data_IF_599249659143
#
_entry.id   IF_599249659143
#
_cell.length_a   1.000
_cell.length_b   1.000
_cell.length_c   1.000
_cell.angle_alpha   90.00
_cell.angle_beta   90.00
_cell.angle_gamma   90.00
#
_symmetry.space_group_name_H-M   'P 1'
#
loop_
_entity.id
_entity.type
_entity.pdbx_description
1 polymer ?
#
# COMPACT_ATOMS: atom_id res chain seq x y z
N UNK A 1 -12.31 4.34 16.51
CA UNK A 1 -12.46 5.19 15.61
C UNK A 1 -11.64 6.22 16.72
N UNK A 2 -12.19 6.58 18.04
CA UNK A 2 -11.56 7.40 18.84
C UNK A 2 -9.51 6.83 19.53
N UNK A 3 -9.48 5.70 19.30
CA UNK A 3 -8.34 5.15 20.54
C UNK A 3 -7.15 5.47 18.94
N UNK A 4 -7.20 5.41 17.74
CA UNK A 4 -6.57 6.14 16.11
C UNK A 4 -6.41 7.68 16.61
N UNK A 5 -6.95 8.07 17.04
CA UNK A 5 -7.51 9.98 17.19
C UNK A 5 -6.17 10.21 18.55
N UNK A 6 -5.69 8.86 19.24
CA UNK A 6 -4.90 9.74 20.59
C UNK A 6 -3.58 8.85 19.86
N UNK A 7 -3.70 7.18 19.74
CA UNK A 7 -2.73 6.66 19.57
C UNK A 7 -1.38 6.97 18.45
N UNK A 8 -2.10 7.77 17.50
CA UNK A 8 -1.28 8.46 16.20
C UNK A 8 -0.45 10.09 16.81
N UNK A 9 -0.89 10.37 17.37
CA UNK A 9 -0.20 11.87 17.95
C UNK A 9 0.39 11.49 18.67
N UNK A 10 0.07 10.56 19.92
CA UNK A 10 0.95 9.86 20.93
C UNK A 10 2.97 8.84 20.29
N UNK A 11 1.93 8.58 19.38
CA UNK A 11 3.48 7.51 18.62
C UNK A 11 4.25 8.63 17.91
N UNK A 12 3.55 9.41 17.30
CA UNK A 12 4.32 10.67 16.60
C UNK A 12 5.26 11.51 17.08
N UNK A 13 4.97 11.66 18.00
CA UNK A 13 5.34 12.74 19.20
C UNK A 13 6.76 12.69 19.36
N UNK A 14 7.35 11.31 19.64
CA UNK A 14 9.15 10.95 19.67
C UNK A 14 9.90 10.89 18.60
N UNK A 15 9.16 11.39 17.45
CA UNK A 15 9.78 11.34 16.27
C UNK A 15 9.66 12.51 15.99
N UNK A 16 8.90 13.44 16.35
CA UNK A 16 8.76 14.67 16.06
C UNK A 16 9.65 15.44 16.67
N UNK A 17 9.92 15.67 17.74
CA UNK A 17 10.68 15.71 18.97
C UNK A 17 12.15 15.29 18.68
N UNK A 18 12.50 14.48 18.26
CA UNK A 18 13.82 13.89 17.81
C UNK A 18 13.73 14.51 16.37
N UNK A 19 13.18 14.48 15.34
CA UNK A 19 13.69 15.09 14.34
C UNK A 19 14.10 16.55 14.49
N UNK A 20 13.03 17.14 15.25
CA UNK A 20 14.05 18.40 15.48
C UNK A 20 15.03 18.48 16.05
N UNK A 21 15.63 17.81 17.20
CA UNK A 21 16.53 17.15 17.69
C UNK A 21 18.14 17.61 16.76
N UNK A 22 17.93 16.69 16.01
CA UNK A 22 18.51 16.35 14.48
C UNK A 22 19.22 17.61 13.60
N UNK A 23 17.23 18.23 13.03
CA UNK A 23 17.74 19.61 12.78
C UNK A 23 18.56 21.00 13.22
N UNK A 24 18.60 20.90 14.92
CA UNK A 24 19.45 21.81 15.58
C UNK A 24 20.43 21.46 15.68
N UNK A 25 20.75 20.25 15.72
CA UNK A 25 22.25 19.93 15.92
C UNK A 25 22.82 18.67 14.74
N UNK A 26 22.40 19.17 13.64
CA UNK A 26 23.17 18.55 12.47
C UNK A 26 24.65 17.80 12.47
N UNK A 27 25.12 18.38 13.01
CA UNK A 27 27.10 18.26 12.91
C UNK A 27 27.09 17.05 13.82
N UNK A 28 26.39 17.66 14.90
CA UNK A 28 27.08 16.87 16.38
C UNK A 28 26.30 15.44 15.91
N UNK A 29 24.96 14.98 15.64
CA UNK A 29 24.62 14.16 15.09
C UNK A 29 25.13 13.08 13.69
N UNK A 30 25.59 14.05 12.75
CA UNK A 30 26.23 13.75 11.79
C UNK A 30 28.07 13.08 11.97
N UNK A 31 28.47 13.68 12.78
CA UNK A 31 29.72 12.66 13.82
C UNK A 31 29.35 11.66 14.57
N UNK A 32 28.68 11.67 15.38
CA UNK A 32 28.14 10.25 15.74
C UNK A 32 27.45 9.22 15.51
N UNK A 33 27.26 9.52 14.14
CA UNK A 33 26.72 8.44 12.98
C UNK A 33 27.73 8.42 12.16
N UNK A 34 28.62 8.96 11.86
CA UNK A 34 30.06 8.80 10.88
C UNK A 34 30.53 7.44 11.06
N UNK A 35 30.86 6.83 12.49
CA UNK A 35 31.51 5.47 11.88
C UNK A 35 30.57 4.15 11.42
N UNK A 36 29.49 4.27 12.00
CA UNK A 36 28.26 3.20 11.06
C UNK A 36 27.85 3.50 9.25
N UNK A 37 28.22 5.28 9.07
CA UNK A 37 28.07 5.51 7.95
C UNK A 37 28.87 5.39 7.46
N UNK A 38 30.45 4.91 7.17
CA UNK A 38 31.43 4.67 6.99
C UNK A 38 31.26 3.24 6.70
N UNK A 39 31.00 2.66 7.54
CA UNK A 39 30.74 0.99 7.62
C UNK A 39 29.32 0.14 6.71
N UNK A 40 28.52 1.62 6.59
CA UNK A 40 27.24 0.75 5.82
C UNK A 40 27.52 1.47 4.51
N UNK A 41 26.95 3.02 4.12
CA UNK A 41 26.80 3.74 3.17
C UNK A 41 28.16 4.05 2.39
N UNK A 42 29.63 3.99 2.82
CA UNK A 42 30.76 4.13 2.05
C UNK A 42 30.83 2.88 1.71
N UNK A 43 30.19 1.23 1.49
CA UNK A 43 30.45 -0.11 1.20
C UNK A 43 29.33 0.06 0.31
N UNK A 44 28.73 0.95 -0.06
CA UNK A 44 27.37 0.85 -1.35
C UNK A 44 27.48 2.10 -2.26
N UNK A 45 29.08 3.28 -2.01
CA UNK A 45 29.11 4.46 -2.46
C UNK A 45 29.17 3.84 -3.58
N UNK A 46 29.97 3.48 -4.21
CA UNK A 46 30.49 3.28 -5.82
C UNK A 46 29.10 2.66 -6.59
N UNK A 47 28.24 1.93 -5.97
CA UNK A 47 27.44 0.82 -6.30
C UNK A 47 25.88 1.90 -6.46
N UNK A 48 26.16 3.00 -5.73
CA UNK A 48 24.79 4.21 -5.69
C UNK A 48 24.63 5.02 -6.77
N UNK A 49 23.61 5.37 -7.61
CA UNK A 49 23.23 6.52 -8.45
C UNK A 49 24.16 7.86 -8.14
N UNK A 50 25.06 8.73 -8.06
CA UNK A 50 25.26 9.80 -8.20
C UNK A 50 24.74 11.38 -7.40
N UNK A 51 23.08 11.11 -7.92
CA UNK A 51 21.73 11.28 -7.24
C UNK A 51 21.77 11.47 -5.57
N UNK A 52 22.16 10.19 -5.42
CA UNK A 52 21.57 9.82 -3.85
C UNK A 52 22.95 10.56 -2.52
N UNK A 53 22.28 11.43 -2.33
CA UNK A 53 23.34 11.85 -1.07
C UNK A 53 23.95 10.72 -0.22
N UNK A 54 25.44 10.99 -0.13
CA UNK A 54 26.22 10.05 1.25
C UNK A 54 26.34 10.64 2.25
N UNK A 55 26.25 12.00 2.03
CA UNK A 55 26.99 13.06 2.68
C UNK A 55 26.23 12.84 3.78
N UNK A 56 27.25 12.50 5.54
CA UNK A 56 26.45 12.11 7.10
C UNK A 56 25.41 13.62 7.29
N UNK A 57 25.99 15.12 7.13
CA UNK A 57 24.56 15.98 7.14
C UNK A 57 23.71 16.06 6.66
N UNK A 58 24.01 15.51 4.80
CA UNK A 58 22.60 15.98 4.39
C UNK A 58 22.04 14.54 4.73
N UNK A 59 22.01 13.22 5.20
CA UNK A 59 21.28 12.09 5.62
C UNK A 59 20.88 12.58 6.58
N UNK A 60 21.15 13.16 7.81
CA UNK A 60 21.41 13.50 8.87
C UNK A 60 19.90 14.31 8.79
N UNK A 61 20.06 15.25 8.06
CA UNK A 61 18.61 16.41 7.25
C UNK A 61 17.66 15.91 7.16
N UNK A 62 18.00 14.96 6.00
CA UNK A 62 16.84 13.92 5.47
C UNK A 62 16.41 13.09 6.58
N UNK A 63 16.57 12.43 7.26
CA UNK A 63 16.46 11.75 8.59
C UNK A 63 15.30 13.26 9.57
N UNK A 64 15.87 13.91 9.80
CA UNK A 64 15.23 14.55 10.35
C UNK A 64 14.19 15.61 10.05
N UNK A 65 14.18 15.88 8.55
CA UNK A 65 12.91 16.21 7.74
C UNK A 65 11.84 15.39 7.62
N UNK A 66 12.06 14.17 7.37
CA UNK A 66 11.31 12.74 7.49
C UNK A 66 10.61 12.57 8.91
N UNK A 67 11.52 12.35 9.61
CA UNK A 67 10.96 12.63 11.33
C UNK A 67 9.60 13.55 11.45
N UNK A 68 10.09 14.59 11.16
CA UNK A 68 9.05 15.57 11.38
C UNK A 68 7.67 15.31 10.19
N UNK A 69 8.05 15.40 9.28
CA UNK A 69 7.40 15.43 8.15
C UNK A 69 6.05 14.31 8.15
N UNK A 70 6.73 13.22 8.07
CA UNK A 70 6.08 12.12 8.17
C UNK A 70 5.29 11.90 9.71
N UNK A 71 6.12 12.09 10.47
CA UNK A 71 5.67 12.44 12.03
C UNK A 71 3.81 13.41 12.24
N UNK A 72 4.08 14.60 11.92
CA UNK A 72 2.97 15.18 11.77
C UNK A 72 1.86 14.80 10.60
N UNK A 73 2.64 14.04 9.62
CA UNK A 73 1.05 13.53 8.79
C UNK A 73 0.80 12.14 9.53
N UNK A 74 1.76 11.58 10.17
CA UNK A 74 0.70 10.39 11.20
C UNK A 74 -0.08 11.28 12.07
N UNK A 75 0.68 12.30 12.86
CA UNK A 75 -0.50 12.47 13.89
C UNK A 75 -1.42 12.99 13.32
N UNK A 76 -1.93 14.06 12.27
CA UNK A 76 -2.81 14.41 11.22
C UNK A 76 -3.89 13.41 11.22
N UNK A 77 -3.65 12.26 11.03
CA UNK A 77 -3.74 10.93 10.70
C UNK A 77 -3.88 11.36 8.53
N UNK A 78 -3.05 11.57 8.01
CA UNK A 78 -3.13 11.81 6.36
C UNK A 78 -1.87 11.01 6.01
N UNK A 79 -1.92 9.81 5.12
CA UNK A 79 -1.44 9.55 4.61
C UNK A 79 -0.65 8.63 5.89
N UNK A 80 -1.37 7.97 7.20
CA UNK A 80 -0.84 7.37 8.05
C UNK A 80 -0.08 5.92 7.76
N UNK A 81 -0.22 5.19 6.95
CA UNK A 81 0.25 4.05 5.99
C UNK A 81 1.68 4.52 5.72
N UNK A 82 1.72 5.31 4.52
CA UNK A 82 2.89 5.86 4.17
C UNK A 82 4.00 6.18 5.41
N UNK A 83 3.25 7.12 6.08
CA UNK A 83 4.03 7.63 7.10
C UNK A 83 4.63 6.87 8.25
N UNK A 84 4.01 5.47 8.69
CA UNK A 84 4.29 4.98 9.23
C UNK A 84 5.59 4.26 8.51
N UNK A 85 5.18 3.82 7.54
CA UNK A 85 6.33 2.72 6.68
C UNK A 85 8.36 3.93 6.82
N UNK A 86 7.35 4.94 6.57
CA UNK A 86 8.85 5.79 6.32
C UNK A 86 9.86 5.87 7.67
N UNK A 87 8.56 6.34 8.52
CA UNK A 87 8.91 6.02 10.15
C UNK A 87 9.58 4.99 10.55
N UNK A 88 9.70 4.24 10.27
CA UNK A 88 9.92 2.82 10.57
C UNK A 88 10.96 2.38 9.79
N UNK A 89 11.66 2.77 8.78
CA UNK A 89 12.95 2.76 7.93
C UNK A 89 13.82 3.46 9.06
N UNK A 90 13.21 4.97 9.10
CA UNK A 90 14.20 5.99 10.35
C UNK A 90 14.53 5.53 11.18
N UNK A 91 13.82 5.48 11.96
CA UNK A 91 13.99 4.62 13.54
C UNK A 91 15.09 3.45 13.51
N UNK A 92 14.39 2.14 12.10
CA UNK A 92 15.40 1.35 12.55
C UNK A 92 16.94 1.81 11.94
N UNK A 93 16.94 2.80 10.99
CA UNK A 93 18.74 3.33 10.61
C UNK A 93 18.97 3.89 11.99
N UNK A 94 18.06 4.83 12.75
CA UNK A 94 18.79 5.11 14.25
C UNK A 94 18.93 3.97 14.89
N UNK A 95 18.03 3.37 15.04
CA UNK A 95 18.41 2.20 15.87
C UNK A 95 20.10 1.26 16.18
N UNK A 96 20.10 0.89 14.94
CA UNK A 96 21.32 0.20 14.24
C UNK A 96 22.39 1.08 14.71
N UNK A 97 22.67 2.44 14.22
CA UNK A 97 23.56 3.67 14.31
C UNK A 97 23.66 4.07 15.57
N UNK A 98 22.90 3.97 16.53
CA UNK A 98 23.06 4.31 17.67
C UNK A 98 22.43 3.76 19.60
N UNK A 99 21.98 2.39 18.87
CA UNK A 99 21.52 2.01 19.95
C UNK A 99 21.79 0.31 19.29
N UNK A 100 22.73 0.18 19.00
CA UNK A 100 23.42 -1.38 18.41
C UNK A 100 24.36 -1.68 19.42
N UNK A 101 23.32 -2.14 20.86
CA UNK A 101 23.71 -2.16 22.35
C UNK A 101 25.04 -3.83 22.80
N UNK A 102 24.69 -4.43 21.73
CA UNK A 102 26.37 -5.55 21.26
C UNK A 102 27.86 -4.88 21.29
N UNK A 103 27.42 -3.48 20.29
CA UNK A 103 29.16 -2.39 20.41
C UNK A 103 29.21 -1.81 21.47
N UNK A 104 29.09 -1.75 22.09
CA UNK A 104 29.20 -1.68 23.86
C UNK A 104 30.43 -2.71 24.45
N UNK A 105 30.96 -2.20 25.10
CA UNK A 105 32.30 -3.27 25.87
C UNK A 105 31.12 -3.18 27.43
N UNK A 106 31.50 -1.37 27.85
CA UNK A 106 30.91 -1.48 29.43
C UNK A 106 29.45 -1.86 29.57
N UNK A 107 29.62 -2.87 31.07
CA UNK A 107 28.46 -3.48 31.09
C UNK A 107 26.86 -2.39 31.35
N UNK A 108 27.32 -0.93 32.86
CA UNK A 108 26.40 0.13 32.71
C UNK A 108 26.00 0.80 31.50
N UNK A 109 27.02 1.00 30.56
CA UNK A 109 26.42 1.31 28.83
C UNK A 109 25.56 0.52 28.28
N UNK A 110 25.97 -1.16 27.95
CA UNK A 110 25.68 -1.68 27.44
C UNK A 110 24.27 -2.21 27.75
N UNK A 111 24.07 -2.38 29.39
CA UNK A 111 22.31 -2.21 29.47
C UNK A 111 21.66 -0.86 29.28
N UNK A 112 21.91 0.07 29.59
CA UNK A 112 21.28 1.47 29.15
C UNK A 112 20.82 1.22 27.60
N UNK A 113 21.84 1.04 26.60
CA UNK A 113 21.75 1.39 25.50
C UNK A 113 20.34 -0.16 24.80
N UNK A 114 20.72 -1.34 25.79
CA UNK A 114 19.41 -1.93 25.40
C UNK A 114 18.02 -1.73 25.77
N UNK A 115 18.44 -0.93 26.77
CA UNK A 115 17.03 -0.14 27.17
C UNK A 115 16.35 0.54 25.93
N UNK A 116 17.60 1.12 25.26
CA UNK A 116 16.64 2.15 24.56
C UNK A 116 16.80 1.41 23.23
N UNK A 117 17.13 0.42 23.02
CA UNK A 117 17.12 -0.59 22.11
C UNK A 117 15.51 -1.17 21.74
N UNK A 118 15.24 -1.36 22.76
CA UNK A 118 13.71 -2.45 22.99
C UNK A 118 12.65 -1.39 23.33
N UNK A 119 13.18 0.00 23.91
CA UNK A 119 11.88 1.38 23.79
C UNK A 119 11.70 1.41 21.96
N UNK A 120 12.54 1.52 21.22
CA UNK A 120 12.66 1.34 20.20
C UNK A 120 12.30 0.48 19.27
N UNK A 121 12.31 -0.91 19.62
CA UNK A 121 11.58 -2.11 19.07
C UNK A 121 10.00 -2.03 19.37
N UNK A 122 9.73 -1.30 20.77
CA UNK A 122 8.48 -1.43 21.17
C UNK A 122 7.53 -0.30 20.05
N UNK A 123 8.38 0.79 19.96
CA UNK A 123 7.76 1.89 19.17
C UNK A 123 7.91 0.99 17.40
N UNK A 124 8.77 0.39 16.71
CA UNK A 124 9.08 -0.09 15.65
C UNK A 124 7.15 -0.82 15.69
N UNK A 125 6.64 -1.88 16.88
CA UNK A 125 5.68 -2.52 16.49
C UNK A 125 4.66 -1.94 16.82
N UNK A 126 4.53 -0.41 17.00
CA UNK A 126 3.51 0.27 16.74
C UNK A 126 3.51 0.92 15.37
N UNK A 127 4.51 1.38 15.05
CA UNK A 127 4.33 1.83 13.46
C UNK A 127 3.81 0.56 12.72
N UNK A 128 4.84 -0.40 12.84
CA UNK A 128 3.80 -1.71 12.01
C UNK A 128 3.06 -2.25 11.52
N UNK A 129 2.23 -1.83 13.11
CA UNK A 129 0.68 -1.90 13.06
C UNK A 129 -0.43 -0.87 12.31
N UNK A 130 0.68 0.29 12.75
CA UNK A 130 -0.17 1.11 11.44
C UNK A 130 0.10 1.23 9.91
N UNK A 131 1.13 0.71 9.80
CA UNK A 131 1.61 0.92 8.46
C UNK A 131 0.55 -0.04 7.47
N UNK A 132 0.26 -1.48 8.31
CA UNK A 132 -0.78 -2.47 8.14
C UNK A 132 -2.35 -1.77 8.12
N UNK A 133 -2.47 -0.99 9.00
CA UNK A 133 -4.06 -0.73 9.56
C UNK A 133 -4.77 -0.06 8.24
N UNK A 134 -6.07 -0.89 7.82
CA UNK A 134 -7.06 0.09 6.82
C UNK A 134 -7.91 0.24 7.59
N UNK A 135 -8.08 0.74 8.89
CA UNK A 135 -9.08 1.76 9.38
C UNK A 135 -10.17 1.17 8.94
N UNK A 136 -10.73 0.00 8.55
CA UNK A 136 -11.58 -0.70 8.26
C UNK A 136 -12.28 -0.27 6.49
N UNK A 137 -11.68 0.54 6.13
CA UNK A 137 -11.63 0.65 4.66
C UNK A 137 -10.90 -0.66 3.87
N UNK A 138 -11.68 -1.30 2.29
CA UNK A 138 -10.78 -2.11 1.82
C UNK A 138 -9.60 -1.50 1.14
N UNK A 139 -8.38 -2.69 0.98
CA UNK A 139 -7.06 -1.95 0.64
C UNK A 139 -7.12 -1.19 -0.79
N UNK A 140 -6.29 -0.59 -1.07
CA UNK A 140 -6.40 -0.42 -2.38
C UNK A 140 -6.65 -1.67 -3.80
N UNK A 141 -5.50 -2.60 -3.56
CA UNK A 141 -5.55 -3.93 -4.60
C UNK A 141 -6.87 -4.60 -3.93
N UNK A 142 -7.58 -4.61 -2.63
CA UNK A 142 -8.42 -5.48 -2.77
C UNK A 142 -9.36 -4.44 -3.44
N UNK A 143 -10.01 -3.85 -3.55
CA UNK A 143 -10.77 -2.48 -4.49
C UNK A 143 -10.40 -2.80 -6.42
N UNK A 144 -9.23 -3.16 -6.34
CA UNK A 144 -8.80 -3.20 -8.04
C UNK A 144 -9.23 -4.42 -8.18
N UNK A 145 -9.37 -5.83 -7.36
CA UNK A 145 -9.11 -7.26 -7.50
C UNK A 145 -10.53 -7.09 -7.98
N UNK A 146 -11.84 -6.62 -6.39
CA UNK A 146 -13.11 -6.68 -6.68
C UNK A 146 -14.05 -5.26 -7.81
N UNK A 147 -12.98 -4.55 -8.32
CA UNK A 147 -13.39 -4.21 -9.27
C UNK A 147 -13.84 -4.66 -10.88
N UNK A 148 -12.35 -5.56 -10.84
CA UNK A 148 -12.85 -6.06 -12.18
C UNK A 148 -13.45 -7.08 -11.75
N UNK A 149 -13.51 -7.84 -10.82
CA UNK A 149 -14.46 -9.42 -10.85
C UNK A 149 -16.21 -8.39 -10.79
N UNK A 150 -16.08 -7.49 -10.35
CA UNK A 150 -17.60 -6.74 -10.41
C UNK A 150 -17.84 -6.42 -12.08
N UNK A 151 -17.21 -6.22 -13.00
CA UNK A 151 -17.34 -5.96 -14.54
C UNK A 151 -17.58 -7.34 -14.79
N UNK A 152 -16.67 -8.32 -14.84
CA UNK A 152 -16.43 -9.09 -15.28
C UNK A 152 -18.14 -10.40 -14.78
N UNK A 153 -18.54 -9.95 -13.66
CA UNK A 153 -19.39 -10.69 -13.18
C UNK A 153 -20.93 -9.92 -14.43
N UNK A 154 -20.74 -8.72 -14.20
CA UNK A 154 -21.61 -7.38 -15.02
C UNK A 154 -21.76 -8.41 -16.57
N UNK A 155 -20.88 -8.37 -16.91
CA UNK A 155 -20.12 -8.61 -18.70
C UNK A 155 -21.29 -10.30 -18.91
N UNK A 156 -20.82 -10.72 -17.62
CA UNK A 156 -20.84 -12.54 -18.12
C UNK A 156 -22.86 -12.47 -17.81
N UNK A 157 -23.60 -11.42 -16.87
CA UNK A 157 -24.72 -11.72 -16.68
C UNK A 157 -25.24 -11.00 -18.01
N UNK A 158 -24.89 -9.94 -18.36
CA UNK A 158 -25.48 -9.03 -19.62
C UNK A 158 -25.36 -9.96 -20.75
N UNK A 159 -24.36 -11.08 -21.02
CA UNK A 159 -24.09 -11.44 -22.39
C UNK A 159 -25.28 -12.33 -22.36
N UNK A 160 -24.93 -12.98 -20.79
CA UNK A 160 -26.29 -14.54 -20.81
C UNK A 160 -27.67 -13.78 -21.01
N UNK A 161 -28.23 -12.59 -20.41
CA UNK A 161 -29.47 -12.12 -20.87
C UNK A 161 -29.50 -11.83 -22.57
N UNK A 162 -28.33 -11.12 -23.29
CA UNK A 162 -28.63 -10.85 -24.69
C UNK A 162 -28.30 -12.61 -25.44
N UNK A 163 -27.59 -13.26 -24.88
CA UNK A 163 -28.11 -14.77 -25.53
C UNK A 163 -29.04 -15.38 -25.36
N UNK A 164 -29.89 -15.39 -24.18
CA UNK A 164 -31.40 -15.70 -23.85
C UNK A 164 -32.70 -15.01 -24.79
N UNK A 165 -32.58 -13.35 -24.81
CA UNK A 165 -33.10 -12.43 -25.51
C UNK A 165 -33.02 -13.17 -27.60
N UNK A 166 -31.38 -13.19 -28.00
CA UNK A 166 -31.15 -13.99 -29.35
C UNK A 166 -31.55 -15.10 -29.44
N UNK A 167 -31.67 -16.07 -28.79
CA UNK A 167 -32.27 -17.67 -28.77
C UNK A 167 -34.26 -17.32 -28.73
N UNK A 168 -34.54 -16.68 -28.02
CA UNK A 168 -36.26 -15.90 -28.09
C UNK A 168 -36.47 -16.09 -28.96
N UNK A 169 -35.76 -14.83 -29.78
CA UNK A 169 -36.10 -14.38 -31.06
C UNK A 169 -36.00 -14.96 -32.37
N UNK A 170 -34.89 -15.85 -32.19
CA UNK A 170 -34.79 -17.26 -33.41
C UNK A 170 -35.89 -18.00 -33.19
N UNK A 171 -36.09 -18.48 -31.78
CA UNK A 171 -37.57 -19.36 -31.88
C UNK A 171 -38.93 -19.32 -32.36
N UNK A 172 -38.83 -17.64 -32.07
CA UNK A 172 -40.35 -16.66 -32.70
C UNK A 172 -39.94 -16.70 -33.97
N UNK A 173 -38.69 -16.39 -34.63
CA UNK A 173 -38.61 -16.52 -36.34
C UNK A 173 -38.74 -17.82 -36.93
N UNK A 174 -38.42 -18.84 -36.20
CA UNK A 174 -38.64 -20.06 -36.69
C UNK A 174 -39.57 -20.84 -36.90
N UNK A 175 -40.72 -20.51 -35.67
CA UNK A 175 -42.01 -20.37 -35.56
C UNK A 175 -42.94 -20.09 -36.54
N UNK A 176 -42.38 -18.74 -36.97
CA UNK A 176 -43.10 -17.78 -37.88
C UNK A 176 -42.97 -18.45 -39.46
N UNK A 177 -41.54 -18.93 -39.68
CA UNK A 177 -41.22 -19.77 -40.94
C UNK A 177 -41.51 -21.07 -41.26
N UNK A 178 -41.80 -21.94 -40.34
CA UNK A 178 -42.71 -22.96 -39.99
C UNK A 178 -44.58 -23.11 -40.24
N UNK A 179 -44.51 -21.55 -40.06
CA UNK A 179 -46.46 -21.55 -39.62
C UNK A 179 -46.64 -21.05 -41.22
N UNK A 180 -45.29 -20.56 -41.96
CA UNK A 180 -45.23 -19.53 -43.62
C UNK A 180 -45.18 -20.89 -44.38
N UNK A 181 -44.40 -21.41 -44.12
CA UNK A 181 -44.13 -23.03 -45.00
C UNK A 181 -45.16 -23.71 -44.96
N UNK A 182 -45.91 -24.17 -44.14
CA UNK A 182 -47.14 -24.70 -43.84
C UNK A 182 -48.39 -24.32 -44.40
N UNK A 183 -48.60 -22.75 -44.21
CA UNK A 183 -49.62 -22.66 -45.11
C UNK A 183 -49.55 -22.20 -46.96
N UNK A 184 -47.84 -22.48 -47.09
CA UNK A 184 -47.62 -22.20 -48.30
C UNK A 184 -47.71 -23.57 -49.25
N UNK A 185 -47.39 -24.45 -48.27
CA UNK A 185 -47.92 -26.05 -48.83
C UNK A 185 -48.80 -26.64 -48.83
N UNK A 186 -49.89 -25.92 -48.15
CA UNK A 186 -51.37 -26.22 -48.01
C UNK A 186 -51.98 -25.60 -49.34
N UNK A 187 -51.27 -24.18 -49.59
CA UNK A 187 -51.81 -23.50 -51.09
C UNK A 187 -51.48 -23.73 -52.17
N UNK A 188 -50.24 -24.37 -52.10
CA UNK A 188 -49.26 -25.20 -53.30
C UNK A 188 -50.96 -26.76 -53.96
N UNK A 189 -50.97 -27.64 -52.39
CA UNK A 189 -51.90 -28.38 -52.69
C UNK A 189 -52.96 -28.46 -53.33
N UNK A 190 -53.63 -27.03 -52.53
CA UNK A 190 -55.16 -26.74 -53.16
C UNK A 190 -54.77 -25.85 -54.24
N UNK A 191 -53.73 -25.74 -55.02
CA UNK A 191 -53.74 -25.44 -56.28
C UNK A 191 -53.38 -26.54 -57.36
N UNK A 192 -52.87 -27.75 -57.01
CA UNK A 192 -53.17 -28.91 -58.03
C UNK A 192 -54.35 -29.54 -57.83
N UNK A 193 -55.06 -29.79 -57.14
CA UNK A 193 -56.45 -30.04 -57.13
C UNK A 193 -57.28 -29.41 -57.76
N UNK A 194 -56.78 -28.34 -58.03
CA UNK A 194 -57.65 -27.29 -59.53
C UNK A 194 -57.44 -27.70 -61.09
N UNK A 195 -56.50 -28.41 -60.86
CA UNK A 195 -56.28 -28.72 -62.28
C UNK A 195 -56.16 -29.78 -63.10
N UNK A 196 -57.00 -30.57 -62.14
CA UNK A 196 -57.45 -32.00 -62.61
C UNK A 196 -59.39 -31.25 -62.75
#
# INVERSE_FOLDING_TARGET
MLVRRLARPLLSSIFIYGGIGALRDVKGHAKAAEPWLNKTVGQVRDSVPEQVPTDPETLITIDGAVKIGAGAMLALGKFPRLSATLLTGSLTATTLSQHAYWEYEDAEQRATQQVQFFKNLSLLGGLLITAVDTAGKPSVGYRTRHGAQRLTDQAQIASQFSSKQAQKAQKKAQKKGMKQGAKGAKAAKKGWAKTD
#
